data_IF_475162621838
#
_entry.id   IF_475162621838
#
_cell.length_a   1.000
_cell.length_b   1.000
_cell.length_c   1.000
_cell.angle_alpha   90.00
_cell.angle_beta   90.00
_cell.angle_gamma   90.00
#
_symmetry.space_group_name_H-M   'P 1'
#
loop_
_entity.id
_entity.type
_entity.pdbx_description
1 polymer ?
#
# COMPACT_ATOMS: atom_id res chain seq x y z
N UNK A 1 7.46 -27.43 7.96
CA UNK A 1 8.80 -27.61 8.41
C UNK A 1 9.47 -28.77 9.09
N UNK A 2 10.43 -29.33 9.35
CA UNK A 2 11.43 -30.46 9.98
C UNK A 2 10.80 -30.43 11.62
N UNK A 3 10.36 -29.09 12.30
CA UNK A 3 9.75 -29.09 13.54
C UNK A 3 8.30 -28.94 13.38
N UNK A 4 7.60 -29.67 12.41
CA UNK A 4 6.06 -29.56 12.36
C UNK A 4 5.01 -28.04 11.95
N UNK A 5 6.25 -27.33 12.05
CA UNK A 5 5.26 -25.69 11.71
C UNK A 5 4.93 -25.72 10.25
N UNK A 6 3.71 -25.03 10.28
CA UNK A 6 2.92 -24.88 8.54
C UNK A 6 4.26 -23.29 8.33
N UNK A 7 4.44 -23.54 6.64
CA UNK A 7 5.61 -22.64 5.76
C UNK A 7 4.85 -22.31 5.48
N UNK A 8 3.54 -23.32 4.48
CA UNK A 8 2.91 -22.47 3.49
C UNK A 8 1.45 -22.96 3.77
N UNK A 9 0.10 -22.13 3.44
CA UNK A 9 -1.32 -22.71 3.00
C UNK A 9 -1.87 -22.40 1.82
N UNK A 10 -2.26 -23.31 1.14
CA UNK A 10 -3.23 -22.78 -0.03
C UNK A 10 -4.49 -23.40 0.60
N UNK A 11 -5.44 -22.45 0.06
CA UNK A 11 -7.15 -22.92 0.61
C UNK A 11 -8.11 -21.75 0.01
N UNK A 12 -9.32 -22.15 0.68
CA UNK A 12 -10.66 -21.25 0.47
C UNK A 12 -10.75 -20.10 1.89
N UNK A 13 -11.14 -19.43 1.42
CA UNK A 13 -11.73 -18.69 2.72
C UNK A 13 -12.88 -18.72 3.11
N UNK A 14 -13.64 -18.47 4.21
CA UNK A 14 -14.54 -18.48 4.97
C UNK A 14 -15.71 -17.62 4.14
N UNK A 15 -15.18 -16.92 3.27
CA UNK A 15 -15.92 -15.85 2.21
C UNK A 15 -15.84 -16.80 0.74
N UNK A 16 -15.36 -17.94 0.64
CA UNK A 16 -15.10 -18.76 -0.86
C UNK A 16 -14.28 -17.88 -1.42
N UNK A 17 -13.34 -17.23 -1.08
CA UNK A 17 -12.26 -16.82 -2.15
C UNK A 17 -11.11 -17.15 -1.74
N UNK A 18 -10.65 -17.86 -2.84
CA UNK A 18 -8.89 -18.38 -2.49
C UNK A 18 -8.24 -17.86 -2.04
N UNK A 19 -6.75 -17.95 -1.55
CA UNK A 19 -6.12 -17.26 -0.79
C UNK A 19 -4.65 -18.24 -0.66
N UNK A 20 -3.15 -17.67 -0.79
CA UNK A 20 -1.76 -18.43 -0.63
C UNK A 20 -1.59 -17.79 0.71
N UNK A 21 -0.84 -18.44 1.54
CA UNK A 21 -0.34 -17.90 2.94
C UNK A 21 1.12 -18.36 3.28
N UNK A 22 2.13 -17.87 3.37
CA UNK A 22 3.88 -18.08 3.68
C UNK A 22 3.33 -17.82 5.27
N UNK A 23 4.57 -18.53 6.19
CA UNK A 23 4.61 -18.45 7.44
C UNK A 23 6.04 -18.33 7.71
N UNK A 24 6.80 -17.76 8.64
CA UNK A 24 8.28 -18.19 9.01
C UNK A 24 8.23 -19.17 9.76
N UNK A 25 9.77 -18.97 10.78
CA UNK A 25 10.00 -20.30 11.55
C UNK A 25 9.14 -20.06 12.98
N UNK A 26 8.40 -18.96 13.16
CA UNK A 26 7.91 -18.68 14.65
C UNK A 26 6.24 -18.99 14.38
N UNK A 27 5.91 -19.29 13.31
CA UNK A 27 4.58 -19.31 12.44
C UNK A 27 3.86 -18.17 12.16
N UNK A 28 4.60 -16.94 12.63
CA UNK A 28 4.19 -15.97 11.57
C UNK A 28 3.71 -15.71 10.40
N UNK A 29 2.55 -14.97 9.67
CA UNK A 29 1.94 -14.90 8.23
C UNK A 29 3.09 -14.11 7.87
N UNK A 30 3.88 -14.10 6.46
CA UNK A 30 4.94 -13.20 6.11
C UNK A 30 4.69 -13.02 4.74
N UNK A 31 3.67 -13.16 4.15
CA UNK A 31 2.88 -12.98 3.05
C UNK A 31 1.61 -13.52 3.01
N UNK A 32 0.35 -13.13 2.29
CA UNK A 32 -0.91 -13.55 2.08
C UNK A 32 -1.48 -12.62 0.57
N UNK A 33 -1.31 -13.73 -0.40
CA UNK A 33 -1.51 -13.38 -1.58
C UNK A 33 -3.48 -14.15 -1.66
N UNK A 34 -4.11 -13.32 -2.20
CA UNK A 34 -5.61 -13.80 -1.96
C UNK A 34 -6.68 -12.74 -2.85
N UNK A 35 -7.96 -13.47 -2.21
CA UNK A 35 -9.10 -12.53 -2.01
C UNK A 35 -9.35 -11.58 -1.33
N UNK A 36 -9.48 -10.44 -0.86
CA UNK A 36 -10.04 -9.49 -0.02
C UNK A 36 -11.31 -9.51 0.52
N UNK A 37 -11.66 -8.28 1.48
CA UNK A 37 -13.26 -8.63 2.00
C UNK A 37 -13.90 -8.07 0.78
N UNK A 38 -13.66 -7.17 0.40
CA UNK A 38 -14.46 -6.49 -0.51
C UNK A 38 -14.35 -7.38 -2.10
N UNK A 39 -13.99 -8.73 -2.12
CA UNK A 39 -13.85 -9.28 -3.14
C UNK A 39 -12.66 -9.15 -4.36
N UNK A 40 -12.33 -8.16 -4.19
CA UNK A 40 -10.93 -7.47 -5.02
C UNK A 40 -9.80 -8.88 -4.48
N UNK A 41 -8.43 -9.02 -5.59
CA UNK A 41 -7.13 -9.30 -5.40
C UNK A 41 -6.55 -8.41 -4.79
N UNK A 42 -5.88 -9.03 -3.52
CA UNK A 42 -4.42 -8.17 -2.58
C UNK A 42 -3.36 -9.42 -2.53
N UNK A 43 -2.20 -8.72 -2.48
CA UNK A 43 -0.87 -9.54 -1.91
C UNK A 43 -0.76 -8.40 -0.50
N UNK A 44 -0.18 -8.92 0.48
CA UNK A 44 0.53 -8.29 1.80
C UNK A 44 1.73 -9.03 1.64
N UNK A 45 2.53 -8.04 2.19
CA UNK A 45 3.52 -8.74 3.06
C UNK A 45 3.67 -8.10 4.23
N UNK A 46 4.24 -8.94 5.40
CA UNK A 46 4.05 -8.53 6.50
C UNK A 46 5.36 -8.38 7.26
N UNK A 47 5.94 -7.15 8.01
CA UNK A 47 6.96 -7.33 8.97
C UNK A 47 7.13 -8.46 10.08
N UNK A 48 8.31 -8.54 10.73
CA UNK A 48 8.74 -9.47 11.46
C UNK A 48 8.09 -9.13 12.68
N UNK A 49 7.52 -8.01 12.77
CA UNK A 49 5.87 -7.74 14.22
C UNK A 49 4.92 -8.44 13.94
N UNK A 50 4.50 -8.83 12.11
CA UNK A 50 3.65 -9.55 12.27
C UNK A 50 2.47 -8.27 11.60
N UNK A 51 2.80 -7.32 11.46
CA UNK A 51 2.35 -6.08 10.93
C UNK A 51 2.35 -5.57 9.19
N UNK A 52 1.18 -5.01 8.53
CA UNK A 52 1.51 -5.01 7.11
C UNK A 52 2.58 -3.92 7.23
N UNK A 53 3.62 -4.55 6.59
CA UNK A 53 4.45 -3.93 5.43
C UNK A 53 4.39 -3.25 4.41
N UNK A 54 3.59 -3.67 3.76
CA UNK A 54 3.46 -3.76 1.81
C UNK A 54 1.45 -4.16 1.75
N UNK A 55 1.23 -3.44 1.01
CA UNK A 55 0.12 -4.06 0.54
C UNK A 55 -0.09 -3.63 -1.01
N UNK A 56 -0.28 -4.59 -1.66
CA UNK A 56 -0.91 -4.05 -3.75
C UNK A 56 -2.07 -4.58 -3.50
N UNK A 57 -3.30 -3.76 -4.06
CA UNK A 57 -4.76 -4.21 -4.00
C UNK A 57 -4.99 -4.03 -5.37
N UNK A 58 -6.82 -4.14 -5.60
CA UNK A 58 -7.21 -3.14 -7.34
C UNK A 58 -6.90 -1.58 -7.17
N UNK A 59 -5.97 -1.39 -8.06
CA UNK A 59 -5.65 -0.12 -8.31
C UNK A 59 -4.75 0.67 -7.30
N UNK A 60 -4.22 0.24 -6.28
CA UNK A 60 -3.00 1.04 -5.80
C UNK A 60 -2.17 -0.09 -5.08
N UNK A 61 -0.82 0.41 -4.86
CA UNK A 61 0.12 -0.19 -4.06
C UNK A 61 0.75 0.94 -2.92
N UNK A 62 0.72 0.16 -1.57
CA UNK A 62 0.86 1.52 -0.56
C UNK A 62 2.34 0.49 0.17
N UNK A 63 2.80 1.06 0.69
CA UNK A 63 3.60 0.40 1.85
C UNK A 63 3.70 1.68 3.60
N UNK A 64 3.86 0.76 4.42
CA UNK A 64 3.98 1.24 6.13
C UNK A 64 5.01 1.53 6.33
N UNK A 65 5.89 2.11 7.53
CA UNK A 65 6.73 2.24 8.42
C UNK A 65 6.28 1.19 9.70
N UNK A 66 7.37 0.74 10.63
CA UNK A 66 7.33 0.06 12.07
C UNK A 66 6.03 0.54 12.70
N UNK A 67 5.67 1.85 12.38
CA UNK A 67 4.43 2.03 13.37
C UNK A 67 3.01 2.33 12.89
N UNK A 68 2.88 1.47 11.41
CA UNK A 68 1.89 0.78 11.22
C UNK A 68 1.55 2.54 10.45
N UNK A 69 2.15 3.58 10.03
CA UNK A 69 1.84 4.48 9.07
C UNK A 69 2.21 4.58 7.59
N UNK A 70 1.48 4.72 6.90
CA UNK A 70 1.31 4.88 5.41
C UNK A 70 2.72 5.81 4.66
N UNK A 71 3.58 5.19 4.14
CA UNK A 71 5.01 6.08 3.70
C UNK A 71 4.68 6.03 2.31
N UNK A 72 3.81 5.22 1.64
CA UNK A 72 3.92 5.57 -0.16
C UNK A 72 2.71 4.93 -0.16
N UNK A 73 2.38 6.21 -0.92
CA UNK A 73 0.86 4.98 -2.05
C UNK A 73 1.00 5.67 -3.61
N UNK A 74 0.99 4.71 -4.46
CA UNK A 74 0.57 4.70 -5.54
C UNK A 74 -0.10 4.23 -6.73
N UNK A 75 -1.52 4.77 -7.02
CA UNK A 75 -2.72 4.26 -7.28
C UNK A 75 -3.03 4.98 -8.41
N UNK A 76 -4.69 4.90 -8.45
CA UNK A 76 -6.02 5.66 -8.70
C UNK A 76 -6.15 6.89 -7.64
N UNK A 77 -6.48 7.91 -7.89
CA UNK A 77 -7.33 8.45 -6.89
C UNK A 77 -8.76 8.86 -6.86
N UNK A 78 -9.52 9.54 -6.53
CA UNK A 78 -11.04 8.94 -6.43
C UNK A 78 -11.78 9.78 -7.80
N UNK A 79 -10.85 10.16 -8.76
CA UNK A 79 -11.74 10.74 -9.91
C UNK A 79 -10.46 10.42 -11.01
N UNK A 80 -10.21 8.91 -10.75
CA UNK A 80 -9.43 8.07 -11.71
C UNK A 80 -8.24 8.38 -12.23
N UNK A 81 -7.68 9.82 -11.40
CA UNK A 81 -6.17 10.35 -12.23
C UNK A 81 -5.17 8.94 -11.35
N UNK A 82 -4.01 8.43 -11.94
CA UNK A 82 -2.96 8.03 -11.43
C UNK A 82 -1.81 9.23 -10.67
N UNK A 83 -1.29 8.92 -9.28
CA UNK A 83 -0.63 9.70 -8.59
C UNK A 83 0.29 8.77 -7.69
N UNK A 84 1.62 9.06 -7.44
CA UNK A 84 2.48 9.23 -6.28
C UNK A 84 2.73 9.46 -5.22
N UNK A 85 1.99 9.32 -3.71
CA UNK A 85 2.68 9.83 -2.47
C UNK A 85 3.42 9.93 -1.71
N UNK A 86 4.34 10.19 -1.48
CA UNK A 86 4.91 10.06 0.08
C UNK A 86 4.42 10.93 0.98
N UNK A 87 4.54 10.34 2.54
CA UNK A 87 4.51 10.40 3.97
C UNK A 87 5.66 10.49 4.77
N UNK A 88 6.00 11.27 5.29
CA UNK A 88 6.65 11.17 6.61
C UNK A 88 6.67 10.42 8.13
N UNK A 89 7.55 10.30 8.83
CA UNK A 89 6.85 8.91 9.51
C UNK A 89 5.63 9.09 10.47
N UNK A 90 4.93 10.21 10.30
CA UNK A 90 3.72 10.78 11.34
C UNK A 90 2.67 10.57 10.17
N UNK A 91 2.71 10.12 8.96
CA UNK A 91 1.40 10.26 7.83
C UNK A 91 1.94 11.56 7.39
N UNK A 92 1.86 12.54 7.78
CA UNK A 92 1.84 13.84 6.73
C UNK A 92 2.21 13.64 5.57
N UNK A 93 1.61 14.19 4.43
CA UNK A 93 1.91 13.93 3.33
C UNK A 93 3.14 14.69 2.77
N UNK A 94 4.56 14.64 2.02
CA UNK A 94 5.79 15.21 2.10
C UNK A 94 5.95 15.65 0.18
N UNK A 95 5.58 15.02 -0.45
CA UNK A 95 4.93 15.00 -1.88
C UNK A 95 4.09 14.17 -2.32
N UNK A 96 3.61 15.09 -3.44
CA UNK A 96 2.39 14.41 -4.53
C UNK A 96 2.98 14.60 -6.34
N UNK A 97 2.99 13.33 -6.75
CA UNK A 97 3.20 13.32 -8.02
C UNK A 97 1.88 12.41 -9.00
N UNK A 98 1.27 13.50 -9.92
CA UNK A 98 0.17 12.80 -10.49
C UNK A 98 -1.15 13.92 -11.13
N UNK A 99 -2.09 13.38 -11.31
CA UNK A 99 -3.23 14.06 -11.92
C UNK A 99 -4.05 14.64 -10.85
N UNK A 100 -4.39 15.71 -10.85
CA UNK A 100 -5.12 16.84 -9.76
C UNK A 100 -6.54 16.67 -10.71
N UNK A 101 -7.52 17.20 -10.11
CA UNK A 101 -8.99 17.41 -10.15
C UNK A 101 -9.05 17.58 -11.65
N UNK A 102 -8.45 18.90 -12.28
CA UNK A 102 -8.90 19.15 -13.61
C UNK A 102 -8.05 18.41 -14.87
N UNK A 103 -7.26 17.21 -14.31
CA UNK A 103 -6.98 16.33 -15.27
C UNK A 103 -5.52 16.68 -16.25
N UNK A 104 -4.96 17.72 -14.94
CA UNK A 104 -3.25 18.01 -14.89
C UNK A 104 -2.29 17.75 -14.35
N UNK A 105 -1.13 17.47 -14.77
CA UNK A 105 -0.15 17.36 -14.18
C UNK A 105 0.30 18.09 -12.97
N UNK A 106 0.56 17.54 -12.02
CA UNK A 106 0.48 18.28 -10.66
C UNK A 106 1.58 17.09 -10.21
N UNK A 107 2.86 18.51 -10.01
CA UNK A 107 4.02 17.77 -8.34
C UNK A 107 3.50 18.80 -7.43
N UNK A 108 3.93 18.39 -6.25
CA UNK A 108 3.99 19.27 -5.25
C UNK A 108 4.76 18.67 -4.09
N UNK A 109 5.68 19.48 -3.19
CA UNK A 109 6.18 19.00 -2.36
C UNK A 109 5.94 19.93 -1.25
N UNK A 110 5.90 19.52 0.09
CA UNK A 110 5.76 19.39 1.35
C UNK A 110 6.52 19.53 2.28
N UNK A 111 6.96 20.56 3.02
CA UNK A 111 7.39 20.55 4.41
C UNK A 111 7.03 19.71 5.39
N UNK A 112 7.77 19.51 6.71
CA UNK A 112 7.36 18.20 7.58
C UNK A 112 6.15 18.32 8.05
N UNK A 113 5.06 19.65 7.89
CA UNK A 113 4.41 20.09 8.57
C UNK A 113 3.18 19.53 7.43
N UNK A 114 3.74 19.35 6.17
CA UNK A 114 2.60 20.04 5.14
C UNK A 114 1.84 21.04 4.41
N UNK A 115 2.90 22.18 5.01
CA UNK A 115 2.84 22.77 4.01
C UNK A 115 3.53 23.42 2.82
N UNK A 116 2.94 23.64 2.17
CA UNK A 116 3.39 23.79 0.31
C UNK A 116 4.93 24.66 0.48
N UNK A 117 5.87 24.03 -0.23
CA UNK A 117 6.61 25.18 -0.32
C UNK A 117 7.10 24.94 -1.75
N UNK A 118 6.77 24.17 -2.88
CA UNK A 118 7.42 23.97 -4.05
C UNK A 118 5.89 23.57 -4.95
N UNK A 119 5.36 23.98 -5.68
CA UNK A 119 4.33 23.42 -6.34
C UNK A 119 4.18 23.69 -8.09
N UNK A 120 4.54 22.81 -9.20
CA UNK A 120 4.08 22.94 -10.69
C UNK A 120 3.36 22.09 -10.81
N UNK A 121 2.61 23.13 -11.65
CA UNK A 121 1.52 22.52 -12.81
C UNK A 121 1.47 22.94 -14.29
N UNK A 122 1.71 21.98 -15.07
CA UNK A 122 1.81 21.84 -15.97
C UNK A 122 0.49 22.18 -16.62
N UNK A 123 0.30 23.82 -17.19
CA UNK A 123 -0.80 24.12 -18.05
C UNK A 123 -0.50 24.00 -19.57
N UNK A 124 -1.28 23.17 -20.10
CA UNK A 124 -1.53 23.21 -21.32
C UNK A 124 -1.43 24.53 -21.78
N UNK A 125 -0.96 24.81 -23.00
CA UNK A 125 -1.36 26.19 -23.66
C UNK A 125 -2.96 25.93 -24.17
#
# INVERSE_FOLDING_TARGET
NQFGERTLFLGTGTSGGGYLRTYNFEGQETVYIGTGADSSGQLRVYDSAGETGTFLGSGYFRTYNQFGKMTTYLGNGRDGGGYLRTNNKFETETSFLGTNNSNEGLINLNDKFGQSFWIRLNKGN
#
